data_IF_626726139958
#
_entry.id   IF_626726139958
#
_cell.length_a   1.000
_cell.length_b   1.000
_cell.length_c   1.000
_cell.angle_alpha   90.00
_cell.angle_beta   90.00
_cell.angle_gamma   90.00
#
_symmetry.space_group_name_H-M   'P 1'
#
loop_
_entity.id
_entity.type
_entity.pdbx_description
1 polymer ?
#
# COMPACT_ATOMS: atom_id res chain seq x y z
N UNK A 1 -16.75 -6.59 -0.95
CA UNK A 1 -16.64 -5.02 -1.40
C UNK A 1 -15.02 -4.96 -1.90
N UNK A 2 -14.09 -4.44 -2.93
CA UNK A 2 -12.69 -4.86 -3.71
C UNK A 2 -11.90 -4.54 -3.05
N UNK A 3 -10.91 -4.82 -3.15
CA UNK A 3 -9.61 -4.43 -2.20
C UNK A 3 -8.99 -4.36 -3.33
N UNK A 4 -8.01 -2.96 -3.97
CA UNK A 4 -7.22 -2.54 -4.67
C UNK A 4 -5.97 -2.00 -3.53
N UNK A 5 -5.15 -2.78 -4.73
CA UNK A 5 -3.53 -2.07 -3.92
C UNK A 5 -2.97 -1.24 -4.85
N UNK A 6 -1.92 -0.30 -4.81
CA UNK A 6 -1.39 0.51 -5.42
C UNK A 6 0.26 1.03 -4.97
N UNK A 7 1.55 0.60 -5.64
CA UNK A 7 2.64 1.01 -4.33
C UNK A 7 3.15 2.34 -5.10
N UNK A 8 3.55 2.98 -4.31
CA UNK A 8 3.77 4.21 -4.45
C UNK A 8 5.66 3.98 -4.50
N UNK A 9 6.23 4.68 -5.60
CA UNK A 9 7.71 4.35 -5.74
C UNK A 9 8.29 2.81 -5.63
N UNK A 10 8.81 3.00 -6.95
CA UNK A 10 9.52 1.47 -6.84
C UNK A 10 11.26 1.53 -6.93
N UNK A 11 11.82 0.93 -5.78
CA UNK A 11 13.30 1.49 -5.78
C UNK A 11 13.83 0.50 -6.67
N UNK A 12 13.51 -0.14 -7.45
CA UNK A 12 13.86 -1.27 -8.00
C UNK A 12 15.24 -1.75 -7.63
N UNK A 13 14.93 -2.21 -6.60
CA UNK A 13 15.74 -3.10 -5.63
C UNK A 13 15.05 -4.16 -5.66
N UNK A 14 16.10 -5.75 -5.87
CA UNK A 14 16.02 -7.06 -5.26
C UNK A 14 16.26 -7.61 -3.97
N UNK A 15 15.65 -8.22 -3.69
CA UNK A 15 15.58 -8.82 -2.38
C UNK A 15 15.74 -10.06 -2.46
N UNK A 16 16.36 -11.16 -2.63
CA UNK A 16 16.11 -12.73 -2.97
C UNK A 16 15.62 -12.84 -4.04
N UNK A 17 16.49 -12.33 -5.25
CA UNK A 17 15.47 -12.29 -6.50
C UNK A 17 14.07 -11.33 -6.71
N UNK A 18 13.65 -10.98 -5.53
CA UNK A 18 11.96 -10.43 -5.78
C UNK A 18 12.18 -9.19 -5.82
N UNK A 19 11.37 -8.40 -6.56
CA UNK A 19 11.37 -7.34 -6.56
C UNK A 19 10.29 -6.64 -5.42
N UNK A 20 10.12 -5.53 -5.22
CA UNK A 20 9.24 -4.97 -4.29
C UNK A 20 8.07 -5.29 -4.77
N UNK A 21 7.42 -5.25 -5.59
CA UNK A 21 6.21 -5.76 -5.84
C UNK A 21 5.36 -7.25 -6.15
N UNK A 22 6.80 -7.56 -6.27
CA UNK A 22 6.77 -9.68 -6.37
C UNK A 22 6.57 -9.92 -4.71
N UNK A 23 7.17 -9.20 -3.72
CA UNK A 23 7.16 -9.35 -2.33
C UNK A 23 5.54 -8.72 -1.41
N UNK A 24 4.97 -7.52 -1.73
CA UNK A 24 4.00 -6.92 -1.57
C UNK A 24 3.04 -8.06 -2.31
N UNK A 25 2.89 -8.47 -3.65
CA UNK A 25 1.91 -8.78 -3.47
C UNK A 25 1.53 -10.51 -3.10
N UNK A 26 2.27 -11.16 -2.68
CA UNK A 26 2.57 -12.59 -2.21
C UNK A 26 1.82 -12.42 -0.99
N UNK A 27 1.77 -11.61 -0.40
CA UNK A 27 1.54 -11.16 0.84
C UNK A 27 -0.30 -10.46 1.04
N UNK A 28 -0.47 -9.58 0.17
CA UNK A 28 -1.75 -8.63 -0.01
C UNK A 28 -2.93 -9.48 -0.93
N UNK A 29 -2.06 -10.85 -1.70
CA UNK A 29 -3.18 -11.47 -2.32
C UNK A 29 -3.66 -12.50 -1.37
N UNK A 30 -2.71 -13.00 -0.17
CA UNK A 30 -3.19 -13.71 0.92
C UNK A 30 -4.39 -13.10 1.89
N UNK A 31 -4.60 -11.57 1.86
CA UNK A 31 -5.61 -10.51 2.67
C UNK A 31 -6.24 -9.67 1.34
N UNK A 32 -6.79 -10.36 0.51
CA UNK A 32 -7.85 -10.10 -0.73
C UNK A 32 -7.48 -8.59 -1.12
N UNK A 33 -5.87 -8.04 -0.99
CA UNK A 33 -5.89 -7.24 -2.20
C UNK A 33 -5.53 -7.65 -3.98
N UNK A 34 -6.42 -8.52 -4.73
CA UNK A 34 -6.30 -9.29 -5.84
C UNK A 34 -5.73 -8.13 -6.80
N UNK A 35 -6.42 -6.91 -6.73
CA UNK A 35 -6.15 -5.59 -7.86
C UNK A 35 -5.05 -4.70 -7.77
N UNK A 36 -4.12 -5.20 -8.22
CA UNK A 36 -3.29 -4.26 -8.65
C UNK A 36 -3.08 -2.86 -9.41
N UNK A 37 -2.83 -1.89 -9.12
CA UNK A 37 -3.11 -0.73 -10.29
C UNK A 37 -1.91 -0.37 -10.13
N UNK A 38 -1.74 -0.32 -11.47
CA UNK A 38 -0.12 0.07 -12.59
C UNK A 38 -0.95 1.73 -12.03
N UNK A 39 -1.46 2.14 -12.35
CA UNK A 39 -2.32 3.94 -12.90
C UNK A 39 -3.38 3.88 -11.15
N UNK A 40 -2.88 5.13 -10.66
CA UNK A 40 -3.98 5.23 -9.55
C UNK A 40 -5.03 6.06 -10.41
N UNK A 41 -5.20 6.57 -11.21
CA UNK A 41 -6.21 7.08 -11.92
C UNK A 41 -7.56 5.99 -12.43
N UNK A 42 -7.45 4.73 -12.48
CA UNK A 42 -7.87 3.90 -13.08
C UNK A 42 -8.71 2.97 -11.63
N UNK A 43 -8.23 3.66 -10.19
CA UNK A 43 -9.18 3.52 -9.15
C UNK A 43 -10.47 3.25 -9.32
N UNK A 44 -11.60 2.55 -9.12
CA UNK A 44 -12.85 3.04 -9.40
C UNK A 44 -13.42 3.51 -7.87
N UNK A 45 -14.57 4.63 -8.18
CA UNK A 45 -15.27 5.43 -6.97
C UNK A 45 -15.94 4.45 -5.69
N UNK A 46 -15.22 2.91 -5.88
CA UNK A 46 -16.16 2.22 -5.49
C UNK A 46 -15.17 0.73 -4.53
N UNK A 47 -15.06 0.63 -2.95
CA UNK A 47 -13.64 -0.03 -2.87
C UNK A 47 -13.29 0.74 -1.91
N UNK A 48 -12.01 -0.28 -1.37
CA UNK A 48 -10.89 0.38 -0.89
C UNK A 48 -9.95 0.04 -1.15
N UNK A 49 -8.36 0.64 -1.20
CA UNK A 49 -7.58 0.48 -1.59
C UNK A 49 -6.28 0.44 -0.36
N UNK A 50 -5.45 -0.27 -0.73
CA UNK A 50 -3.85 -0.01 0.28
C UNK A 50 -3.19 0.57 -0.36
N UNK A 51 -2.65 1.65 0.03
CA UNK A 51 -1.51 2.32 -0.58
C UNK A 51 -0.25 2.49 0.17
N UNK A 52 0.87 1.44 -0.90
CA UNK A 52 2.03 1.09 0.08
C UNK A 52 2.95 1.58 -0.68
N UNK A 53 4.26 2.04 0.10
CA UNK A 53 5.54 2.38 -0.74
C UNK A 53 6.23 1.18 -0.87
N UNK A 54 6.71 1.33 -2.26
CA UNK A 54 7.40 0.03 -2.55
C UNK A 54 9.20 0.08 -2.09
N UNK A 55 9.42 1.30 -1.41
CA UNK A 55 11.10 1.81 -0.74
C UNK A 55 11.54 1.53 0.60
N UNK A 56 9.67 0.70 1.48
CA UNK A 56 10.42 0.42 2.77
C UNK A 56 9.89 -0.85 2.48
N UNK A 57 10.60 -2.23 3.78
CA UNK A 57 10.24 -3.43 4.10
C UNK A 57 9.04 -3.43 5.08
N UNK A 58 7.89 -4.06 4.60
CA UNK A 58 7.24 -4.12 5.80
C UNK A 58 7.07 -5.99 6.44
N UNK A 59 7.00 -5.85 7.77
CA UNK A 59 6.49 -7.64 8.43
C UNK A 59 4.72 -7.35 7.66
N UNK A 60 4.50 -9.30 7.52
CA UNK A 60 3.81 -9.53 7.40
C UNK A 60 2.40 -9.03 8.40
N UNK A 61 2.35 -8.58 9.50
CA UNK A 61 1.58 -8.94 10.55
C UNK A 61 1.13 -7.02 10.26
N UNK A 62 1.90 -6.45 10.00
CA UNK A 62 1.86 -4.75 9.76
C UNK A 62 0.57 -4.72 8.28
N UNK A 63 0.94 -5.54 7.62
CA UNK A 63 0.07 -5.76 6.21
C UNK A 63 -0.97 -6.22 6.64
N UNK A 64 -1.41 -7.19 7.43
CA UNK A 64 -2.69 -7.74 7.57
C UNK A 64 -3.41 -7.09 8.90
N UNK A 65 -2.98 -6.22 9.87
CA UNK A 65 -3.71 -4.75 10.74
C UNK A 65 -4.11 -3.92 9.37
N UNK A 66 -3.11 -3.28 8.55
CA UNK A 66 -3.87 -2.35 7.28
C UNK A 66 -4.95 -2.84 6.55
N UNK A 67 -4.81 -4.47 6.29
CA UNK A 67 -5.57 -4.76 5.84
C UNK A 67 -6.71 -4.70 5.94
N UNK A 68 -6.93 -4.90 7.27
CA UNK A 68 -8.53 -5.09 8.01
C UNK A 68 -8.95 -3.78 8.11
N UNK A 69 -8.64 -2.72 8.50
CA UNK A 69 -8.64 -1.42 9.81
C UNK A 69 -8.61 -0.38 8.16
N UNK A 70 -9.93 -0.02 7.82
CA UNK A 70 -9.76 1.40 6.87
C UNK A 70 -9.24 2.63 7.62
N UNK A 71 -9.08 3.67 6.55
CA UNK A 71 -8.66 4.97 7.36
C UNK A 71 -7.81 4.91 7.95
N UNK A 72 -6.80 4.34 7.92
CA UNK A 72 -5.52 4.17 8.96
C UNK A 72 -3.94 4.60 8.03
N UNK A 73 -3.24 5.83 8.27
CA UNK A 73 -2.23 5.86 7.87
C UNK A 73 -1.10 4.96 8.84
N UNK A 74 0.22 4.42 8.18
CA UNK A 74 0.56 3.95 8.84
C UNK A 74 2.23 5.03 8.34
N UNK A 75 2.41 5.49 9.60
CA UNK A 75 3.75 6.30 9.67
C UNK A 75 5.04 5.94 10.31
N UNK A 76 6.54 6.13 9.79
CA UNK A 76 7.52 5.93 10.67
C UNK A 76 8.55 7.41 10.77
N UNK A 77 8.83 7.57 12.35
CA UNK A 77 9.97 8.46 12.35
C UNK A 77 11.33 8.61 12.00
N UNK A 78 11.28 9.16 10.98
CA UNK A 78 13.01 9.04 10.52
C UNK A 78 13.93 10.75 10.61
N UNK A 79 14.66 10.80 10.92
CA UNK A 79 15.34 12.45 11.39
C UNK A 79 14.22 13.24 11.91
N UNK A 80 13.67 12.59 12.91
CA UNK A 80 12.75 13.86 13.69
C UNK A 80 11.41 13.99 12.69
N UNK A 81 11.02 13.16 11.29
CA UNK A 81 10.27 13.82 10.94
C UNK A 81 9.17 12.27 10.35
N UNK A 82 8.06 12.56 11.11
CA UNK A 82 6.80 11.78 10.60
C UNK A 82 6.47 11.43 9.01
N UNK A 83 7.18 10.27 8.24
CA UNK A 83 6.59 10.02 6.75
C UNK A 83 5.70 9.26 7.29
N UNK A 84 4.64 9.42 6.31
CA UNK A 84 3.57 8.11 5.71
C UNK A 84 4.09 7.08 4.67
N UNK A 85 4.17 5.98 4.89
CA UNK A 85 4.83 4.85 4.47
C UNK A 85 3.40 3.61 4.15
N UNK A 86 2.35 3.75 4.43
CA UNK A 86 1.18 2.91 4.12
C UNK A 86 -0.10 3.53 4.82
N UNK A 87 -0.92 3.15 3.63
CA UNK A 87 -2.53 3.64 4.22
C UNK A 87 -3.60 2.80 3.83
N UNK A 88 -4.09 2.46 4.51
CA UNK A 88 -5.68 2.20 3.83
C UNK A 88 -7.01 3.11 3.97
N UNK A 89 -7.60 2.80 2.58
CA UNK A 89 -8.60 3.84 2.65
C UNK A 89 -9.71 3.92 1.83
N UNK A 90 -10.74 4.11 1.70
CA UNK A 90 -11.83 4.26 0.77
C UNK A 90 -11.20 4.51 -0.21
N UNK A 91 -11.66 4.39 -1.51
CA UNK A 91 -11.49 4.53 -2.90
C UNK A 91 -11.32 6.08 -3.14
N UNK A 92 -12.34 6.23 -2.57
CA UNK A 92 -12.79 8.24 -2.80
C UNK A 92 -11.42 8.95 -2.27
N UNK A 93 -10.84 8.16 -0.87
CA UNK A 93 -10.00 9.22 -0.57
C UNK A 93 -8.58 9.11 -0.92
N UNK A 94 -8.52 8.19 -1.90
CA UNK A 94 -6.71 8.05 -2.55
C UNK A 94 -6.34 9.24 -2.74
N UNK A 95 -6.68 10.19 -3.70
CA UNK A 95 -6.30 11.43 -3.92
C UNK A 95 -5.46 12.11 -3.19
N UNK A 96 -6.51 12.60 -2.03
CA UNK A 96 -5.91 13.20 -1.16
C UNK A 96 -5.39 12.63 -0.22
N UNK A 97 -4.73 11.85 0.11
CA UNK A 97 -3.63 10.82 0.71
C UNK A 97 -2.65 10.75 -0.27
N UNK A 98 -2.46 11.01 -1.25
CA UNK A 98 -1.20 10.62 -2.33
C UNK A 98 -0.73 12.27 -2.17
N UNK A 99 -1.02 13.14 -1.83
CA UNK A 99 -1.07 14.30 -1.56
C UNK A 99 -0.19 15.23 0.08
N UNK A 100 -0.48 14.45 1.05
CA UNK A 100 -0.21 14.30 2.35
C UNK A 100 1.42 13.63 2.26
#
# INVERSE_FOLDING_TARGET
MNKYWYMIRNPGIRLWNLSSEDRLRRVLKGLGFEYFLQDIQALPSTGSILLVRGDYLFDERILQVLGNEQNVIFRVTRNNQSIPVAAHVQASLAPVVLDA
#
